data_IF_205410253217
#
_entry.id   IF_205410253217
#
_cell.length_a   1.000
_cell.length_b   1.000
_cell.length_c   1.000
_cell.angle_alpha   90.00
_cell.angle_beta   90.00
_cell.angle_gamma   90.00
#
_symmetry.space_group_name_H-M   'P 1'
#
loop_
_entity.id
_entity.type
_entity.pdbx_description
1 polymer ?
#
# COMPACT_ATOMS: atom_id res chain seq x y z
N UNK A 1 -8.72 2.32 -6.37
CA UNK A 1 -7.66 0.61 -7.14
C UNK A 1 -7.64 -0.24 -6.72
N UNK A 2 -7.68 -0.79 -5.36
CA UNK A 2 -7.84 -2.17 -4.78
C UNK A 2 -8.92 -2.71 -4.74
N UNK A 3 -9.87 -2.42 -4.68
CA UNK A 3 -11.19 -2.78 -4.59
C UNK A 3 -11.77 -3.27 -6.27
N UNK A 4 -10.82 -2.58 -7.55
CA UNK A 4 -10.94 -2.32 -8.79
C UNK A 4 -9.97 -3.94 -9.25
N UNK A 5 -8.90 -4.20 -8.67
CA UNK A 5 -8.08 -4.94 -8.48
C UNK A 5 -8.95 -6.28 -8.05
N UNK A 6 -9.39 -6.15 -6.87
CA UNK A 6 -10.25 -7.60 -6.41
C UNK A 6 -11.15 -7.97 -7.33
N UNK A 7 -12.29 -7.12 -7.60
CA UNK A 7 -12.87 -7.03 -8.70
C UNK A 7 -13.22 -7.89 -10.01
N UNK A 8 -11.53 -7.56 -10.92
CA UNK A 8 -11.39 -7.87 -12.07
C UNK A 8 -10.37 -9.22 -12.25
N UNK A 9 -9.53 -9.55 -10.79
CA UNK A 9 -9.09 -10.91 -10.32
C UNK A 9 -10.64 -11.85 -10.03
N UNK A 10 -11.54 -11.70 -10.02
CA UNK A 10 -12.02 -12.40 -9.21
C UNK A 10 -13.43 -13.13 -10.37
N UNK A 11 -13.83 -11.38 -11.23
CA UNK A 11 -14.75 -11.98 -12.17
C UNK A 11 -14.38 -12.74 -13.04
N UNK A 12 -13.26 -13.06 -13.88
CA UNK A 12 -13.36 -14.87 -14.74
C UNK A 12 -13.41 -15.60 -13.60
N UNK A 13 -12.98 -15.70 -12.45
CA UNK A 13 -13.49 -17.14 -11.60
C UNK A 13 -14.46 -17.29 -11.34
N UNK A 14 -15.31 -15.84 -11.06
CA UNK A 14 -17.06 -16.40 -10.70
C UNK A 14 -17.87 -16.63 -12.29
N UNK A 15 -17.62 -16.74 -13.23
CA UNK A 15 -17.67 -17.24 -14.87
C UNK A 15 -17.05 -18.15 -15.04
N UNK A 16 -16.43 -18.74 -14.79
CA UNK A 16 -15.91 -19.98 -14.78
C UNK A 16 -16.28 -20.78 -13.84
N UNK A 17 -17.01 -20.53 -12.50
CA UNK A 17 -17.38 -21.35 -11.47
C UNK A 17 -18.61 -21.57 -11.82
N UNK A 18 -19.52 -20.54 -13.07
CA UNK A 18 -20.97 -21.14 -12.80
C UNK A 18 -21.17 -21.49 -14.32
N UNK A 19 -19.99 -21.87 -15.30
CA UNK A 19 -19.71 -22.76 -16.05
C UNK A 19 -19.77 -23.78 -15.80
N UNK A 20 -18.98 -24.38 -14.86
CA UNK A 20 -18.58 -25.21 -14.32
C UNK A 20 -19.48 -25.99 -13.93
N UNK A 21 -20.33 -25.48 -12.99
CA UNK A 21 -21.68 -26.29 -12.41
C UNK A 21 -22.14 -26.41 -13.72
N UNK A 22 -22.46 -25.63 -14.41
CA UNK A 22 -23.90 -26.04 -15.80
C UNK A 22 -23.49 -27.01 -16.33
N UNK A 23 -21.91 -27.53 -15.94
CA UNK A 23 -21.80 -28.09 -17.23
C UNK A 23 -21.97 -29.75 -16.03
N UNK A 24 -21.62 -29.56 -14.70
CA UNK A 24 -21.63 -30.82 -13.97
C UNK A 24 -22.96 -30.80 -13.60
N UNK A 25 -24.33 -30.23 -13.78
CA UNK A 25 -25.76 -30.53 -13.57
C UNK A 25 -26.28 -31.37 -15.05
N UNK A 26 -25.17 -31.18 -15.91
CA UNK A 26 -25.37 -32.16 -17.08
C UNK A 26 -24.80 -33.59 -17.11
N UNK A 27 -23.51 -33.65 -16.18
CA UNK A 27 -22.90 -34.74 -16.46
C UNK A 27 -22.53 -35.81 -15.18
N UNK A 28 -23.59 -34.96 -13.93
CA UNK A 28 -23.89 -35.75 -12.87
C UNK A 28 -24.47 -37.00 -12.85
N UNK A 29 -25.06 -37.94 -14.04
CA UNK A 29 -25.41 -39.05 -13.58
C UNK A 29 -24.10 -40.68 -14.04
N UNK A 30 -22.65 -39.66 -14.39
CA UNK A 30 -21.71 -40.78 -14.14
C UNK A 30 -20.57 -40.55 -13.58
N UNK A 31 -20.46 -41.16 -12.58
CA UNK A 31 -19.10 -41.01 -12.14
C UNK A 31 -19.08 -39.85 -10.82
N UNK A 32 -19.25 -39.46 -9.60
CA UNK A 32 -18.98 -39.29 -8.45
C UNK A 32 -17.72 -40.12 -8.39
N UNK A 33 -16.37 -39.52 -8.29
CA UNK A 33 -14.90 -39.40 -8.15
C UNK A 33 -14.03 -38.60 -8.55
N UNK A 34 -14.72 -37.26 -9.06
CA UNK A 34 -13.28 -36.09 -8.92
C UNK A 34 -13.49 -35.57 -8.21
N UNK A 35 -13.80 -35.16 -6.68
CA UNK A 35 -13.71 -34.13 -5.83
C UNK A 35 -12.69 -32.93 -5.37
N UNK A 36 -11.55 -33.40 -6.40
CA UNK A 36 -10.46 -32.90 -5.79
C UNK A 36 -9.97 -31.28 -6.84
N UNK A 37 -10.14 -30.96 -7.64
CA UNK A 37 -10.40 -29.66 -8.59
C UNK A 37 -11.30 -28.80 -8.59
N UNK A 38 -12.26 -29.07 -7.83
CA UNK A 38 -13.11 -28.08 -8.23
C UNK A 38 -13.40 -26.92 -7.39
N UNK A 39 -13.13 -25.49 -7.07
CA UNK A 39 -12.70 -24.58 -6.07
C UNK A 39 -13.92 -24.49 -5.39
N UNK A 40 -13.85 -24.61 -4.06
CA UNK A 40 -15.22 -25.06 -3.25
C UNK A 40 -16.47 -24.00 -2.99
N UNK A 41 -15.97 -22.77 -3.51
CA UNK A 41 -16.22 -21.57 -3.34
C UNK A 41 -16.07 -20.69 -4.82
N UNK A 42 -16.28 -19.82 -4.94
CA UNK A 42 -16.73 -18.36 -5.96
C UNK A 42 -15.89 -17.25 -5.46
N UNK A 43 -16.39 -17.16 -4.23
CA UNK A 43 -15.68 -16.06 -3.17
C UNK A 43 -14.77 -16.30 -2.41
N UNK A 44 -13.38 -15.98 -2.69
CA UNK A 44 -12.04 -15.37 -1.48
C UNK A 44 -13.01 -15.32 0.06
N UNK A 45 -12.07 -16.44 0.55
CA UNK A 45 -11.91 -15.59 2.20
C UNK A 45 -12.21 -14.90 2.27
N UNK A 46 -12.62 -13.78 2.95
CA UNK A 46 -12.79 -12.25 3.87
C UNK A 46 -11.51 -12.12 4.56
N UNK A 47 -10.71 -12.91 5.15
CA UNK A 47 -9.61 -13.28 5.76
C UNK A 47 -8.61 -12.61 4.83
N UNK A 48 -7.95 -13.03 3.58
CA UNK A 48 -7.71 -12.87 2.44
C UNK A 48 -7.64 -11.79 1.81
N UNK A 49 -8.87 -10.86 2.18
CA UNK A 49 -9.18 -9.31 1.12
C UNK A 49 -8.64 -8.91 2.71
N UNK A 50 -8.93 -8.79 3.93
CA UNK A 50 -8.64 -7.82 4.89
C UNK A 50 -6.62 -7.91 4.61
N UNK A 51 -6.02 -9.04 4.59
CA UNK A 51 -4.87 -9.16 4.23
C UNK A 51 -4.09 -8.36 3.22
N UNK A 52 -5.29 -8.34 1.90
CA UNK A 52 -4.37 -7.97 0.68
C UNK A 52 -4.78 -6.37 0.59
N UNK A 53 -5.04 -5.57 1.60
CA UNK A 53 -6.04 -4.21 1.99
C UNK A 53 -3.89 -3.71 2.65
N UNK A 54 -3.62 -4.56 3.42
CA UNK A 54 -2.60 -4.00 3.83
C UNK A 54 -0.92 -4.76 3.05
N UNK A 55 -1.09 -5.58 2.31
CA UNK A 55 0.00 -5.77 1.60
C UNK A 55 0.28 -4.36 0.47
N UNK A 56 1.70 -4.23 0.22
CA UNK A 56 2.11 -3.00 -0.68
C UNK A 56 1.98 -3.35 -2.12
N UNK A 57 0.55 -3.70 -2.51
CA UNK A 57 0.61 -4.55 -3.85
C UNK A 57 -0.76 -4.04 -4.38
N UNK A 58 -0.87 -4.50 -5.36
CA UNK A 58 -2.16 -3.49 -6.22
C UNK A 58 -3.04 -5.16 -7.05
N UNK A 59 -2.26 -6.09 -6.73
CA UNK A 59 -2.55 -7.17 -7.64
C UNK A 59 -3.36 -8.20 -6.43
N UNK A 60 -4.69 -8.48 -6.50
CA UNK A 60 -4.96 -9.89 -5.46
C UNK A 60 -4.60 -11.30 -5.54
N UNK A 61 -4.16 -12.16 -4.93
CA UNK A 61 -4.63 -13.39 -4.76
C UNK A 61 -4.04 -14.25 -3.77
N UNK A 62 -4.91 -15.00 -3.21
CA UNK A 62 -5.20 -16.00 -2.31
C UNK A 62 -4.39 -16.47 -1.73
N UNK A 63 -3.27 -16.42 -1.95
CA UNK A 63 -1.55 -16.86 -1.37
C UNK A 63 -0.33 -15.91 -1.95
N UNK A 64 0.07 -14.64 -0.66
CA UNK A 64 1.01 -14.22 -1.13
C UNK A 64 2.47 -14.92 -0.90
N UNK A 65 3.41 -14.68 -0.97
CA UNK A 65 4.84 -15.20 -0.83
C UNK A 65 4.87 -14.18 0.87
N UNK A 66 5.38 -15.15 1.78
CA UNK A 66 5.64 -14.65 3.29
C UNK A 66 7.20 -14.80 3.96
N UNK A 67 7.27 -14.05 4.35
CA UNK A 67 8.72 -13.54 5.17
C UNK A 67 8.65 -14.87 6.21
N UNK A 68 9.77 -15.84 6.49
CA UNK A 68 9.88 -16.72 7.69
C UNK A 68 9.78 -16.02 9.18
N UNK A 69 10.48 -14.31 9.17
CA UNK A 69 10.23 -13.76 10.52
C UNK A 69 10.34 -12.51 10.39
N UNK A 70 9.42 -12.00 10.97
CA UNK A 70 9.38 -10.39 10.74
C UNK A 70 10.51 -9.62 11.67
N UNK A 71 11.02 -9.00 11.10
CA UNK A 71 12.51 -7.82 11.38
C UNK A 71 11.21 -6.68 12.20
N UNK A 72 11.15 -6.77 13.21
CA UNK A 72 10.92 -5.92 14.20
C UNK A 72 11.71 -4.50 14.15
N UNK A 73 13.08 -4.72 14.45
CA UNK A 73 14.26 -3.48 14.28
C UNK A 73 14.06 -2.78 13.08
N UNK A 74 13.37 -3.53 11.99
CA UNK A 74 13.41 -2.33 11.12
C UNK A 74 12.11 -1.70 10.96
N UNK A 75 10.93 -2.63 11.25
CA UNK A 75 9.69 -1.69 11.47
C UNK A 75 9.83 -0.70 12.40
N UNK A 76 10.23 -0.86 13.90
CA UNK A 76 10.64 0.01 14.39
C UNK A 76 11.71 1.48 13.65
N UNK A 77 12.62 0.94 12.70
CA UNK A 77 13.25 2.48 12.47
C UNK A 77 12.67 2.89 11.15
N UNK A 78 11.78 1.91 10.22
CA UNK A 78 10.88 2.83 9.36
C UNK A 78 10.14 3.72 10.38
N UNK A 79 9.68 2.98 11.37
CA UNK A 79 8.00 4.02 12.03
C UNK A 79 8.69 5.32 12.01
N UNK A 80 9.89 5.40 13.29
CA UNK A 80 10.85 6.40 13.52
C UNK A 80 11.32 7.49 12.87
N UNK A 81 11.31 7.22 12.05
CA UNK A 81 11.85 7.21 10.53
C UNK A 81 10.42 8.13 10.21
N UNK A 82 9.22 7.89 9.91
CA UNK A 82 7.84 8.15 9.30
C UNK A 82 7.86 9.36 10.12
N UNK A 83 7.73 9.36 11.72
CA UNK A 83 7.29 10.04 12.74
C UNK A 83 8.10 11.29 12.88
N UNK A 84 9.36 11.07 12.52
CA UNK A 84 10.61 12.12 12.39
C UNK A 84 9.85 13.37 11.77
N UNK A 85 10.13 12.50 10.04
CA UNK A 85 9.44 13.15 9.02
C UNK A 85 7.83 14.13 9.01
N UNK A 86 7.07 13.29 10.36
CA UNK A 86 5.64 13.96 10.47
C UNK A 86 6.05 15.21 11.42
N UNK A 87 6.79 14.84 12.29
CA UNK A 87 6.97 16.17 13.29
C UNK A 87 7.91 17.18 12.85
N UNK A 88 8.81 16.93 11.70
CA UNK A 88 9.56 17.50 11.40
C UNK A 88 9.13 18.71 10.29
N UNK A 89 7.48 18.39 9.49
CA UNK A 89 6.56 18.97 8.69
C UNK A 89 5.79 19.50 9.10
N UNK A 90 5.40 19.19 10.28
CA UNK A 90 4.78 20.35 11.29
C UNK A 90 5.71 21.22 12.23
N UNK A 91 6.86 21.11 12.23
CA UNK A 91 7.37 22.12 12.82
C UNK A 91 7.55 23.41 11.84
N UNK A 92 7.86 22.61 10.76
CA UNK A 92 7.99 23.35 9.12
C UNK A 92 6.86 24.55 9.16
N UNK A 93 5.29 23.54 9.20
CA UNK A 93 4.23 24.34 9.03
C UNK A 93 3.95 25.95 10.38
N UNK A 94 4.38 25.00 11.56
CA UNK A 94 4.27 25.66 12.64
C UNK A 94 5.23 27.23 12.52
N UNK A 95 6.29 26.94 11.68
CA UNK A 95 7.40 28.21 11.87
C UNK A 95 7.32 29.34 10.49
N UNK A 96 6.62 28.73 9.56
CA UNK A 96 6.17 28.96 8.13
C UNK A 96 4.40 29.73 8.37
N UNK A 97 3.21 29.10 8.04
CA UNK A 97 2.08 29.40 8.39
C UNK A 97 1.95 30.73 9.75
N UNK A 98 2.51 30.11 10.70
CA UNK A 98 2.27 31.65 12.05
C UNK A 98 2.69 32.83 11.56
N UNK A 99 4.04 33.21 10.87
CA UNK A 99 4.63 34.62 10.51
C UNK A 99 4.03 34.95 8.99
N UNK A 100 3.80 33.86 8.19
CA UNK A 100 2.79 33.89 7.14
C UNK A 100 1.48 34.81 6.96
N UNK A 101 1.11 34.23 8.14
CA UNK A 101 -0.60 34.90 8.45
C UNK A 101 -0.79 35.74 9.05
N UNK A 102 0.37 36.29 10.30
CA UNK A 102 0.98 37.51 10.66
C UNK A 102 1.41 38.56 10.22
N UNK A 103 2.26 38.36 8.64
CA UNK A 103 2.62 39.65 7.91
C UNK A 103 1.87 40.03 7.08
N UNK A 104 0.51 39.55 6.98
CA UNK A 104 0.00 39.53 5.47
C UNK A 104 -0.50 41.46 5.51
N UNK A 105 -0.37 41.87 6.61
CA UNK A 105 -0.73 43.70 6.66
C UNK A 105 0.39 44.55 6.18
N UNK A 106 1.49 44.11 6.38
CA UNK A 106 2.93 45.02 6.82
C UNK A 106 3.94 44.35 5.56
N UNK A 107 3.85 44.11 4.00
CA UNK A 107 4.94 44.79 3.42
C UNK A 107 5.85 43.34 3.30
N UNK A 108 5.96 42.88 2.07
CA UNK A 108 7.07 42.09 1.65
C UNK A 108 7.62 40.86 2.09
N UNK A 109 6.34 39.99 2.11
CA UNK A 109 6.86 38.53 2.58
C UNK A 109 7.95 37.99 1.79
N UNK A 110 9.49 38.13 2.37
CA UNK A 110 10.88 37.99 1.55
C UNK A 110 10.45 36.11 1.33
N UNK A 111 10.24 36.08 0.03
CA UNK A 111 10.19 34.64 -0.55
C UNK A 111 11.39 33.85 -0.50
N UNK A 112 12.65 34.99 -0.39
CA UNK A 112 14.08 34.12 -0.06
C UNK A 112 13.95 32.94 1.03
N UNK A 113 13.85 34.04 2.22
CA UNK A 113 13.78 32.60 3.32
C UNK A 113 12.82 31.59 3.22
N UNK A 114 11.78 31.88 2.37
CA UNK A 114 10.71 30.21 1.95
C UNK A 114 11.18 29.80 1.56
N UNK A 115 11.75 30.06 0.18
CA UNK A 115 12.85 29.15 -1.13
C UNK A 115 14.14 28.62 0.24
N UNK A 116 14.87 28.92 0.75
CA UNK A 116 15.75 28.76 1.80
C UNK A 116 15.87 27.58 2.41
N UNK A 117 14.51 27.50 3.05
CA UNK A 117 13.98 26.68 3.90
C UNK A 117 13.43 25.54 3.45
N UNK A 118 12.25 25.35 2.50
CA UNK A 118 12.27 24.57 1.02
C UNK A 118 13.47 23.99 0.95
N UNK A 119 14.69 24.84 0.75
CA UNK A 119 15.61 23.99 0.07
C UNK A 119 16.63 23.24 1.02
N UNK A 120 16.22 23.52 2.54
CA UNK A 120 16.99 23.13 3.94
C UNK A 120 16.32 22.26 4.16
N UNK A 121 14.53 22.09 3.85
CA UNK A 121 14.32 21.17 3.89
C UNK A 121 13.80 20.06 2.94
N UNK A 122 14.38 20.08 1.70
CA UNK A 122 14.70 19.69 0.66
C UNK A 122 15.34 18.30 0.52
N UNK A 123 16.79 19.30 1.09
CA UNK A 123 18.18 18.09 1.23
C UNK A 123 17.89 17.36 2.34
N UNK A 124 17.46 17.36 3.61
CA UNK A 124 17.08 15.79 4.28
C UNK A 124 16.16 15.12 3.67
N UNK A 125 14.85 15.66 3.56
CA UNK A 125 13.79 14.95 2.76
C UNK A 125 14.62 14.09 1.50
N UNK A 126 15.29 14.92 0.39
CA UNK A 126 16.00 14.04 -0.57
C UNK A 126 17.28 12.68 0.05
N UNK A 127 17.60 13.06 0.90
CA UNK A 127 18.54 12.30 1.48
C UNK A 127 18.42 11.07 2.09
N UNK A 128 16.63 11.42 2.69
CA UNK A 128 16.05 10.56 3.33
C UNK A 128 15.02 9.72 1.97
N UNK A 129 14.54 9.85 0.95
CA UNK A 129 14.44 9.35 -0.46
C UNK A 129 15.22 8.54 -0.47
N UNK A 130 16.53 8.94 -1.22
CA UNK A 130 17.85 8.21 -1.69
C UNK A 130 18.11 7.08 -0.11
N UNK A 131 17.97 7.28 0.44
CA UNK A 131 18.61 6.42 1.71
C UNK A 131 17.74 5.13 1.70
N UNK A 132 16.28 5.87 1.50
CA UNK A 132 15.52 4.79 1.47
C UNK A 132 15.40 3.36 0.80
N UNK A 133 15.85 4.55 -0.47
CA UNK A 133 15.64 3.35 -2.00
C UNK A 133 17.20 2.53 -1.87
N UNK A 134 18.34 3.12 -1.29
CA UNK A 134 19.61 2.42 -1.22
C UNK A 134 19.50 1.32 -0.32
N UNK A 135 18.62 1.60 0.64
CA UNK A 135 18.90 0.30 1.93
C UNK A 135 17.65 -0.56 1.66
N UNK A 136 16.54 -0.77 0.55
CA UNK A 136 15.67 -1.42 -0.10
C UNK A 136 16.22 -2.06 -1.08
N UNK A 137 16.96 -1.53 -1.96
CA UNK A 137 17.73 -2.07 -3.20
C UNK A 137 18.81 -2.83 -2.92
N UNK A 138 19.62 -2.76 -1.97
CA UNK A 138 21.04 -3.42 -1.23
C UNK A 138 20.95 -4.33 -0.15
N UNK A 139 19.39 -5.08 -0.22
CA UNK A 139 19.20 -5.98 0.65
C UNK A 139 18.00 -7.09 -0.14
N UNK A 140 18.06 -7.32 -1.26
CA UNK A 140 17.17 -8.34 -1.92
C UNK A 140 18.71 -9.18 -2.59
#
# INVERSE_FOLDING_TARGET
>A
MKSHAFVRENTPRAILYGQIYSQKDKTENITENKSNSIPNSPCPEFSKYIYFIFVPTLIYRDSYPRTSSVRWNYVLAQLAQFVAAAFFGYYLFYRFCLPVFRHFKLEYVTVKIFVLSILNCALPGALFLFCGKFKITNRS
#
